data_IF_892693036662
#
_entry.id   IF_892693036662
#
_cell.length_a   1.000
_cell.length_b   1.000
_cell.length_c   1.000
_cell.angle_alpha   90.00
_cell.angle_beta   90.00
_cell.angle_gamma   90.00
#
_symmetry.space_group_name_H-M   'P 1'
#
loop_
_entity.id
_entity.type
_entity.pdbx_description
1 polymer ?
#
# COMPACT_ATOMS: atom_id res chain seq x y z
N UNK A 1 16.32 16.52 -7.23
CA UNK A 1 16.07 15.19 -7.02
C UNK A 1 16.56 14.90 -8.04
N UNK A 2 18.40 14.29 -7.56
CA UNK A 2 18.98 13.54 -8.45
C UNK A 2 20.09 12.85 -7.73
N UNK A 3 19.25 12.46 -6.69
CA UNK A 3 20.28 11.65 -5.80
C UNK A 3 20.24 10.50 -4.87
N UNK A 4 18.55 10.18 -4.79
CA UNK A 4 18.00 8.95 -4.12
C UNK A 4 17.65 7.63 -5.37
N UNK A 5 18.23 6.49 -4.75
CA UNK A 5 18.58 5.39 -5.85
C UNK A 5 17.82 4.02 -5.30
N UNK A 6 16.98 3.95 -5.71
CA UNK A 6 16.35 2.22 -5.51
C UNK A 6 17.43 1.32 -5.69
N UNK A 7 18.14 0.23 -4.74
CA UNK A 7 18.73 -0.57 -4.46
C UNK A 7 18.28 -2.31 -4.45
N UNK A 8 17.32 -1.98 -3.67
CA UNK A 8 16.51 -3.22 -3.42
C UNK A 8 14.91 -2.74 -3.19
N UNK A 9 14.08 -3.86 -3.54
CA UNK A 9 13.22 -3.88 -3.06
C UNK A 9 12.50 -5.31 -3.06
N UNK A 10 11.59 -5.24 -1.63
CA UNK A 10 11.13 -6.54 -1.04
C UNK A 10 10.02 -6.34 -0.55
N UNK A 11 8.57 -7.10 -0.85
CA UNK A 11 7.24 -7.19 -0.17
C UNK A 11 7.23 -8.89 -0.17
N UNK A 12 6.23 -8.55 0.60
CA UNK A 12 5.38 -10.37 0.93
C UNK A 12 4.50 -9.69 1.31
N UNK A 13 2.93 -10.35 0.82
CA UNK A 13 1.50 -9.93 1.75
C UNK A 13 0.70 -9.86 0.90
N UNK A 14 0.62 -9.37 -0.15
CA UNK A 14 -0.01 -8.45 -0.94
C UNK A 14 -0.70 -9.37 -2.42
N UNK A 15 -1.79 -9.02 -2.88
CA UNK A 15 -2.85 -10.04 -3.43
C UNK A 15 -2.08 -11.52 -3.56
N UNK A 16 -1.43 -12.18 -5.04
CA UNK A 16 -1.36 -13.34 -5.01
C UNK A 16 0.54 -13.42 -4.78
N UNK A 17 0.86 -12.41 -3.84
CA UNK A 17 2.55 -12.52 -3.28
C UNK A 17 2.46 -12.95 -1.86
N UNK A 18 2.36 -14.43 -1.77
CA UNK A 18 2.92 -15.20 -0.47
C UNK A 18 4.05 -15.02 -0.19
N UNK A 19 4.73 -15.00 -1.02
CA UNK A 19 6.38 -15.31 -0.90
C UNK A 19 7.00 -14.12 -1.14
N UNK A 20 8.21 -13.74 -0.27
CA UNK A 20 9.22 -13.06 -0.73
C UNK A 20 9.41 -12.37 -2.56
N UNK A 21 8.73 -11.59 -2.66
CA UNK A 21 9.54 -11.13 -4.20
C UNK A 21 10.62 -10.42 -4.00
N UNK A 22 11.61 -10.74 -4.30
CA UNK A 22 13.04 -9.57 -4.39
C UNK A 22 13.74 -8.92 -5.66
N UNK A 23 13.01 -7.45 -6.03
CA UNK A 23 13.83 -6.99 -6.92
C UNK A 23 15.19 -6.18 -6.54
N UNK A 24 16.23 -6.41 -7.26
CA UNK A 24 17.28 -5.86 -7.10
C UNK A 24 17.64 -5.00 -8.38
N UNK A 25 17.94 -3.60 -8.01
CA UNK A 25 17.72 -2.50 -8.89
C UNK A 25 19.74 -2.92 -9.43
N UNK A 26 20.12 -2.69 -8.44
CA UNK A 26 22.03 -2.71 -8.43
C UNK A 26 22.61 -3.62 -7.99
N UNK A 27 23.47 -4.51 -9.08
CA UNK A 27 23.99 -5.66 -8.27
C UNK A 27 25.66 -5.62 -8.59
N UNK A 28 26.13 -4.48 -8.81
CA UNK A 28 27.63 -4.11 -8.53
C UNK A 28 27.59 -3.96 -6.96
N UNK A 29 28.70 -4.04 -5.97
CA UNK A 29 29.74 -3.25 -4.83
C UNK A 29 29.03 -1.88 -5.19
N UNK A 30 28.68 -1.03 -4.32
CA UNK A 30 28.68 0.33 -4.33
C UNK A 30 30.10 0.75 -3.41
N UNK A 31 30.54 1.52 -4.85
CA UNK A 31 31.81 1.79 -4.62
C UNK A 31 32.05 4.00 -4.68
N UNK A 32 32.55 4.84 -4.32
CA UNK A 32 32.61 6.21 -4.40
C UNK A 32 32.22 6.25 -5.85
N UNK A 33 32.99 5.50 -7.03
CA UNK A 33 32.36 5.86 -8.35
C UNK A 33 31.23 5.10 -9.07
N UNK A 34 30.32 5.54 -8.16
CA UNK A 34 28.94 5.19 -7.81
C UNK A 34 28.40 5.60 -9.49
N UNK A 35 27.94 4.20 -10.49
CA UNK A 35 27.56 4.60 -11.62
C UNK A 35 26.63 3.64 -11.76
N UNK A 36 25.01 4.08 -11.95
CA UNK A 36 23.76 4.02 -12.44
C UNK A 36 22.91 3.67 -13.83
N UNK A 37 24.04 3.72 -14.49
CA UNK A 37 23.23 4.39 -16.16
C UNK A 37 22.29 2.69 -16.61
N UNK A 38 23.14 1.54 -16.27
CA UNK A 38 22.79 0.57 -17.10
C UNK A 38 21.52 -0.03 -15.74
N UNK A 39 21.22 0.48 -15.09
CA UNK A 39 20.69 -0.09 -13.68
C UNK A 39 19.19 0.81 -13.55
N UNK A 40 18.46 2.13 -14.65
CA UNK A 40 17.51 2.92 -14.26
C UNK A 40 16.46 2.33 -14.37
N UNK A 41 16.16 0.83 -15.38
CA UNK A 41 15.26 0.18 -15.72
C UNK A 41 15.14 -0.98 -15.77
N UNK A 42 14.18 -1.55 -14.82
CA UNK A 42 13.70 -2.69 -14.71
C UNK A 42 12.27 -3.02 -15.17
N UNK A 43 12.49 -4.28 -16.30
CA UNK A 43 11.06 -4.94 -17.00
C UNK A 43 10.79 -6.12 -16.05
N UNK A 44 8.85 -5.92 -15.70
CA UNK A 44 8.81 -7.22 -15.11
C UNK A 44 7.59 -7.90 -15.59
N UNK A 45 7.80 -8.98 -16.49
CA UNK A 45 7.12 -9.78 -17.39
C UNK A 45 6.87 -11.17 -16.82
N UNK A 46 5.61 -11.39 -17.24
CA UNK A 46 4.94 -12.73 -16.88
C UNK A 46 3.21 -12.79 -17.30
N UNK A 47 2.67 -14.29 -17.40
CA UNK A 47 1.40 -14.41 -17.53
C UNK A 47 0.59 -13.65 -16.68
N UNK A 48 -0.60 -13.37 -17.44
CA UNK A 48 -1.72 -12.55 -16.34
C UNK A 48 -2.00 -13.44 -15.04
N UNK A 49 -2.16 -12.65 -13.76
CA UNK A 49 -2.24 -12.65 -12.88
C UNK A 49 -1.07 -13.44 -11.92
N UNK A 50 0.28 -13.30 -12.45
CA UNK A 50 1.45 -13.53 -11.99
C UNK A 50 2.06 -12.23 -10.65
N UNK A 51 0.78 -11.73 -10.74
CA UNK A 51 1.25 -10.78 -9.94
C UNK A 51 1.96 -9.29 -9.82
N UNK A 52 2.35 -8.94 -11.07
CA UNK A 52 3.01 -8.02 -11.26
C UNK A 52 2.21 -6.72 -11.18
N UNK A 53 1.49 -6.30 -11.16
CA UNK A 53 0.32 -5.08 -10.77
C UNK A 53 -0.24 -5.27 -9.50
N UNK A 54 0.28 -6.52 -8.30
CA UNK A 54 0.55 -6.21 -7.25
C UNK A 54 1.70 -5.56 -6.98
N UNK A 55 2.80 -6.10 -7.10
CA UNK A 55 3.76 -5.34 -7.13
C UNK A 55 4.13 -3.56 -6.96
N UNK A 56 3.37 -3.25 -8.29
CA UNK A 56 2.65 -2.00 -8.30
C UNK A 56 2.15 -1.35 -7.68
N UNK A 57 0.71 -2.27 -7.25
CA UNK A 57 0.16 -1.63 -6.29
C UNK A 57 0.91 -1.38 -4.70
N UNK A 58 1.26 -2.39 -4.10
CA UNK A 58 2.60 -2.20 -2.60
C UNK A 58 3.36 -1.02 -3.18
N UNK A 59 3.84 -0.71 -4.30
CA UNK A 59 4.69 0.70 -4.09
C UNK A 59 3.72 1.41 -4.15
N UNK A 60 2.61 1.58 -4.41
CA UNK A 60 1.31 3.01 -4.23
C UNK A 60 0.98 2.72 -2.86
N UNK A 61 1.00 1.88 -2.00
CA UNK A 61 0.72 1.73 -0.71
C UNK A 61 2.12 2.30 0.34
N UNK A 62 3.24 1.51 -0.27
CA UNK A 62 4.41 2.22 0.61
C UNK A 62 4.73 4.01 0.38
N UNK A 63 4.04 4.22 -0.39
CA UNK A 63 4.39 5.68 -1.08
C UNK A 63 3.03 6.01 0.20
N UNK A 64 2.06 5.88 0.31
CA UNK A 64 1.34 6.56 1.02
C UNK A 64 1.27 6.61 2.19
N UNK A 65 1.97 5.36 2.64
CA UNK A 65 2.27 5.28 4.36
C UNK A 65 3.29 5.86 4.45
N UNK A 66 4.16 6.43 4.02
CA UNK A 66 5.16 7.30 4.15
C UNK A 66 5.16 8.74 4.46
N UNK A 67 3.99 9.31 3.62
CA UNK A 67 3.98 10.59 3.00
C UNK A 67 2.74 11.28 3.59
N UNK A 68 1.55 10.25 4.17
CA UNK A 68 0.05 10.57 4.32
C UNK A 68 -0.16 10.10 5.72
N UNK A 69 -0.31 10.86 6.68
CA UNK A 69 -0.70 10.57 8.12
C UNK A 69 -1.53 10.18 8.48
N UNK A 70 -2.60 10.46 7.10
CA UNK A 70 -4.27 9.57 7.71
C UNK A 70 -4.46 8.68 6.53
N UNK A 71 -3.60 7.73 6.01
CA UNK A 71 -4.10 6.53 5.28
C UNK A 71 -4.73 5.77 5.85
N UNK A 72 -3.95 5.13 6.82
CA UNK A 72 -4.42 4.35 7.45
C UNK A 72 -5.74 4.34 8.20
N UNK A 73 -6.06 5.77 8.77
CA UNK A 73 -7.11 6.18 9.32
C UNK A 73 -8.66 6.30 8.65
N UNK A 74 -8.24 6.71 7.27
CA UNK A 74 -9.34 6.24 5.86
C UNK A 74 -9.96 4.90 6.02
N UNK A 75 -11.12 5.15 6.36
CA UNK A 75 -11.88 3.76 6.02
C UNK A 75 -12.42 3.48 4.46
N UNK A 76 -11.87 4.34 3.70
CA UNK A 76 -11.77 3.76 2.14
C UNK A 76 -10.60 2.71 2.04
N UNK A 77 -9.73 3.39 2.71
CA UNK A 77 -8.15 2.46 2.96
C UNK A 77 -8.19 1.58 3.69
N UNK A 78 -8.81 1.23 4.73
CA UNK A 78 -8.98 0.36 6.01
C UNK A 78 -9.59 -0.92 5.01
N UNK A 79 -10.71 -0.77 3.79
CA UNK A 79 -11.21 -1.67 3.36
C UNK A 79 -10.78 -2.35 1.99
N UNK A 80 -10.01 -0.93 1.42
CA UNK A 80 -8.76 -1.59 0.37
C UNK A 80 -7.92 -2.73 0.72
N UNK A 81 -7.53 -2.23 1.81
CA UNK A 81 -6.53 -3.21 2.36
C UNK A 81 -7.03 -4.38 2.68
N UNK A 82 -8.31 -4.86 3.33
CA UNK A 82 -9.03 -5.94 3.63
C UNK A 82 -8.75 -6.80 1.89
N UNK A 83 -9.19 -6.45 1.21
CA UNK A 83 -9.43 -7.08 -0.13
C UNK A 83 -7.86 -7.53 -0.31
N UNK A 84 -6.97 -6.13 -0.91
CA UNK A 84 -5.71 -6.65 -1.11
C UNK A 84 -4.75 -6.66 -0.59
N UNK A 85 -4.65 -7.43 1.01
CA UNK A 85 -3.68 -7.84 1.63
C UNK A 85 -4.20 -9.48 1.34
N UNK A 86 -3.40 -10.28 1.18
CA UNK A 86 -3.07 -11.77 1.47
C UNK A 86 -3.79 -11.99 2.53
N UNK A 87 -4.63 -13.11 2.10
CA UNK A 87 -5.41 -13.80 3.16
C UNK A 87 -4.80 -14.64 3.83
N UNK A 88 -4.11 -15.34 3.37
CA UNK A 88 -3.21 -16.38 4.37
C UNK A 88 -2.20 -15.58 5.07
N UNK A 89 -0.84 -14.55 4.68
CA UNK A 89 -0.74 -14.38 5.26
C UNK A 89 -0.94 -13.07 6.52
N UNK A 90 -2.08 -12.10 5.81
CA UNK A 90 -2.63 -11.65 7.06
C UNK A 90 -1.93 -10.16 6.78
N UNK A 91 -1.03 -9.80 6.60
CA UNK A 91 -0.12 -8.28 7.14
C UNK A 91 0.52 -8.46 5.52
N UNK A 92 0.90 -6.85 5.26
CA UNK A 92 1.67 -6.84 4.04
C UNK A 92 3.12 -6.69 4.87
N UNK A 93 4.15 -6.84 4.43
CA UNK A 93 5.95 -6.57 4.94
C UNK A 93 6.16 -6.24 3.85
N UNK A 94 7.61 -5.28 4.14
CA UNK A 94 8.55 -4.27 3.20
C UNK A 94 9.89 -4.63 3.78
N UNK A 95 10.99 -4.72 2.76
CA UNK A 95 12.15 -5.05 3.11
C UNK A 95 13.37 -3.88 1.66
N UNK A 96 13.06 -1.94 2.31
CA UNK A 96 13.53 -1.18 0.84
C UNK A 96 14.98 -0.99 1.09
N UNK A 97 15.99 -1.37 0.40
CA UNK A 97 17.16 -0.55 0.51
C UNK A 97 17.40 0.86 -0.66
N UNK A 98 17.56 1.89 -0.06
CA UNK A 98 17.86 2.60 -0.79
C UNK A 98 19.40 4.22 -1.05
N UNK A 99 19.67 4.56 -1.43
CA UNK A 99 21.01 5.02 -1.59
C UNK A 99 20.61 6.00 -1.59
N UNK A 100 21.29 7.28 -0.78
CA UNK A 100 21.41 8.57 -1.14
C UNK A 100 22.76 9.18 -1.41
N UNK A 101 22.96 10.12 -2.33
CA UNK A 101 24.37 10.83 -2.77
C UNK A 101 23.96 12.21 -1.86
N UNK A 102 24.69 12.00 -0.76
CA UNK A 102 24.29 13.44 0.03
C UNK A 102 25.71 14.17 0.45
N UNK A 103 26.38 15.39 0.02
CA UNK A 103 27.42 16.21 0.08
C UNK A 103 28.74 15.56 0.49
N UNK A 104 28.85 14.57 2.03
CA UNK A 104 29.75 13.56 2.62
C UNK A 104 29.48 12.60 1.88
N UNK A 105 28.83 12.26 1.15
CA UNK A 105 29.32 10.77 0.40
C UNK A 105 27.32 10.18 0.11
N UNK A 106 27.52 8.70 0.28
CA UNK A 106 27.40 7.50 -0.45
C UNK A 106 26.86 6.97 0.93
N UNK A 107 25.12 7.53 1.38
CA UNK A 107 24.41 6.84 1.81
C UNK A 107 23.25 5.80 2.22
N UNK A 108 23.42 4.53 2.33
CA UNK A 108 22.60 3.22 1.96
C UNK A 108 21.65 3.67 3.72
N UNK A 109 20.57 3.38 3.50
CA UNK A 109 19.59 2.85 4.22
C UNK A 109 18.91 1.64 3.72
N UNK A 110 18.21 1.10 5.00
CA UNK A 110 17.14 -0.07 4.82
C UNK A 110 16.52 0.11 5.65
N UNK A 111 14.95 0.14 4.99
CA UNK A 111 13.89 0.34 5.42
C UNK A 111 12.54 -0.74 5.11
N UNK A 112 12.28 -1.24 6.78
CA UNK A 112 11.16 -2.15 7.21
C UNK A 112 10.50 -1.73 7.35
N UNK A 113 8.61 -1.91 6.89
CA UNK A 113 7.27 -1.80 7.71
C UNK A 113 6.75 -2.60 7.53
N UNK A 114 5.58 -3.08 8.05
CA UNK A 114 4.87 -4.24 8.27
C UNK A 114 3.62 -3.50 8.82
N UNK A 115 2.65 -3.80 7.90
CA UNK A 115 0.76 -3.25 8.33
C UNK A 115 -0.23 -4.89 8.46
N UNK A 116 -0.63 -4.99 9.33
CA UNK A 116 -1.33 -5.87 9.49
C UNK A 116 -2.32 -5.69 10.78
N UNK A 117 -3.56 -6.58 11.26
CA UNK A 117 -4.20 -6.41 12.27
C UNK A 117 -3.92 -7.13 13.50
N UNK A 118 -2.90 -6.35 14.60
CA UNK A 118 -2.74 -6.81 15.31
C UNK A 118 -3.68 -6.96 16.22
N UNK A 119 -4.60 -8.52 16.57
CA UNK A 119 -5.70 -8.56 17.21
C UNK A 119 -7.02 -7.67 17.71
N UNK A 120 -6.70 -6.62 16.39
CA UNK A 120 -7.48 -5.56 16.25
C UNK A 120 -8.46 -5.51 14.84
N UNK A 121 -10.00 -5.27 14.43
CA UNK A 121 -10.52 -5.25 13.57
C UNK A 121 -10.05 -4.23 12.32
N UNK A 122 -8.96 -3.25 12.76
CA UNK A 122 -8.47 -2.08 11.93
C UNK A 122 -6.62 -2.50 11.71
N UNK A 123 -6.67 -2.34 10.61
CA UNK A 123 -5.37 -2.27 9.87
C UNK A 123 -4.64 -1.39 10.80
N UNK A 124 -3.08 -1.64 10.99
CA UNK A 124 -2.38 -0.72 11.85
C UNK A 124 -1.05 -1.01 11.28
N UNK A 125 0.11 -0.33 11.44
CA UNK A 125 2.16 -0.46 11.50
C UNK A 125 2.15 -1.56 12.61
N UNK A 126 2.57 -2.38 12.17
CA UNK A 126 2.97 -3.43 13.70
C UNK A 126 4.18 -3.34 13.94
N UNK A 127 5.13 -2.79 12.77
CA UNK A 127 6.44 -2.50 12.99
C UNK A 127 7.03 -1.74 12.19
N UNK A 128 7.97 -0.66 12.44
CA UNK A 128 8.75 -0.25 11.35
C UNK A 128 10.01 0.63 12.01
N UNK A 129 11.22 0.30 11.15
CA UNK A 129 12.64 0.38 11.34
C UNK A 129 13.24 1.05 9.89
N UNK A 130 14.45 1.86 10.65
CA UNK A 130 15.37 2.30 9.99
C UNK A 130 16.49 1.97 9.93
N UNK A 131 17.53 1.59 9.26
CA UNK A 131 18.68 1.45 9.40
C UNK A 131 19.57 2.12 8.38
N UNK A 132 20.81 2.32 8.53
CA UNK A 132 21.76 3.04 8.07
C UNK A 132 23.30 2.52 7.83
N UNK A 133 24.07 3.03 6.64
CA UNK A 133 25.84 2.79 7.29
C UNK A 133 26.46 4.18 6.00
N UNK A 134 27.43 4.05 6.28
CA UNK A 134 28.20 4.36 4.81
C UNK A 134 28.25 3.61 4.34
N UNK A 135 28.16 3.41 2.44
CA UNK A 135 27.58 2.81 1.54
C UNK A 135 29.04 2.08 1.27
N UNK A 136 30.28 2.73 0.99
CA UNK A 136 31.45 2.38 0.88
C UNK A 136 32.13 2.25 2.13
N UNK A 137 31.60 2.05 3.08
CA UNK A 137 32.31 1.01 4.31
C UNK A 137 32.72 -0.23 3.98
N UNK A 138 33.97 -0.37 4.66
CA UNK A 138 34.15 -1.95 5.05
C UNK A 138 32.92 -2.84 5.52
N UNK A 139 32.89 -2.30 6.71
CA UNK A 139 31.90 -2.77 7.60
C UNK A 139 30.17 -2.91 7.13
N UNK A 140 29.89 -4.14 6.82
CA UNK A 140 28.25 -4.82 6.83
C UNK A 140 27.27 -4.60 7.39
N UNK A 141 27.68 -4.06 8.49
CA UNK A 141 26.83 -4.05 9.86
C UNK A 141 25.63 -2.03 9.45
N UNK A 142 24.75 -2.35 10.19
CA UNK A 142 23.84 -1.23 9.77
C UNK A 142 23.21 -0.56 11.05
N UNK A 143 23.43 0.55 11.43
CA UNK A 143 23.17 0.73 12.60
C UNK A 143 21.77 1.42 12.47
N UNK A 144 21.04 1.23 13.65
CA UNK A 144 20.04 1.24 13.56
C UNK A 144 19.50 3.29 14.11
N UNK A 145 18.51 3.35 13.20
CA UNK A 145 18.37 4.60 13.22
C UNK A 145 17.04 5.51 14.49
N UNK A 146 15.92 3.91 14.04
CA UNK A 146 15.02 3.87 14.59
C UNK A 146 14.06 2.78 14.57
N UNK A 147 13.76 2.65 15.91
CA UNK A 147 12.33 1.17 15.41
C UNK A 147 11.14 1.71 16.15
N UNK A 148 9.97 1.65 15.54
CA UNK A 148 8.87 1.52 16.37
C UNK A 148 7.56 0.52 16.10
N UNK A 149 7.67 -0.07 17.16
CA UNK A 149 6.43 -1.12 17.51
C UNK A 149 5.38 -0.70 18.31
N UNK A 150 4.22 -1.36 18.37
CA UNK A 150 3.28 -1.34 19.39
C UNK A 150 2.79 0.07 18.91
N UNK A 151 2.55 0.99 18.44
CA UNK A 151 2.32 2.39 18.23
C UNK A 151 3.24 3.13 19.09
N UNK A 152 4.47 2.56 19.90
CA UNK A 152 5.80 2.97 20.76
C UNK A 152 6.86 3.22 19.95
N UNK A 153 7.80 4.43 20.03
CA UNK A 153 9.35 4.55 19.76
C UNK A 153 10.03 3.42 20.57
N UNK A 154 10.16 2.03 20.50
CA UNK A 154 10.98 1.15 21.05
C UNK A 154 12.65 1.30 21.40
N UNK A 155 12.98 2.04 20.30
CA UNK A 155 14.63 2.20 20.41
C UNK A 155 14.87 3.77 19.43
N UNK A 156 15.51 4.60 19.93
CA UNK A 156 15.96 5.86 19.50
C UNK A 156 17.17 5.86 20.31
N UNK A 157 18.49 5.60 19.13
CA UNK A 157 19.99 5.70 20.27
C UNK A 157 20.04 6.91 20.32
N UNK A 158 20.16 8.34 19.64
CA UNK A 158 20.55 9.56 20.62
C UNK A 158 19.37 9.80 20.94
N UNK A 159 19.53 9.93 22.72
CA UNK A 159 17.98 10.46 23.53
C UNK A 159 18.62 11.83 24.02
N UNK A 160 18.54 12.78 22.66
CA UNK A 160 18.65 14.15 22.81
C UNK A 160 17.30 14.97 23.61
N UNK A 161 17.17 16.40 23.86
CA UNK A 161 15.97 16.48 24.15
C UNK A 161 14.45 16.88 23.51
N UNK A 162 14.71 16.49 22.04
CA UNK A 162 13.68 16.46 21.01
C UNK A 162 13.36 15.31 20.60
N UNK A 163 14.45 14.00 21.17
CA UNK A 163 13.93 12.56 20.87
C UNK A 163 12.64 12.43 21.46
N UNK A 164 12.62 13.12 23.25
CA UNK A 164 11.57 13.61 23.83
C UNK A 164 10.01 13.97 23.55
N UNK A 165 10.25 14.98 22.58
CA UNK A 165 9.50 15.74 21.81
C UNK A 165 9.05 14.59 20.63
N UNK A 166 9.72 13.91 19.95
CA UNK A 166 9.37 12.90 19.10
C UNK A 166 8.51 11.97 19.23
N UNK A 167 9.10 11.52 20.63
CA UNK A 167 8.52 10.05 21.25
C UNK A 167 6.69 10.71 21.74
N UNK A 168 6.77 11.86 22.09
CA UNK A 168 5.94 12.74 23.01
C UNK A 168 4.46 12.84 22.07
N UNK A 169 5.26 13.50 20.73
CA UNK A 169 4.07 13.99 19.48
C UNK A 169 3.81 12.59 18.67
N UNK A 170 4.45 11.74 18.77
CA UNK A 170 3.97 10.66 17.52
C UNK A 170 3.49 9.50 18.60
N UNK A 171 3.18 9.89 20.10
CA UNK A 171 2.04 9.00 20.83
C UNK A 171 1.03 8.48 20.53
N UNK A 172 0.92 7.29 20.89
CA UNK A 172 -0.58 6.84 19.97
C UNK A 172 -0.57 6.96 18.48
N UNK A 173 0.07 7.74 17.52
CA UNK A 173 -0.12 7.71 16.13
C UNK A 173 0.70 6.84 15.17
N UNK A 174 1.78 6.17 16.07
CA UNK A 174 2.82 5.12 15.24
C UNK A 174 1.92 3.86 14.72
N UNK A 175 0.36 3.77 15.22
CA UNK A 175 -0.70 2.61 15.26
C UNK A 175 -0.87 2.99 13.52
N UNK A 176 -1.42 4.61 13.28
CA UNK A 176 -2.50 4.73 12.02
C UNK A 176 -1.15 5.19 11.41
N UNK A 177 -0.04 6.12 11.65
CA UNK A 177 0.98 6.61 10.51
C UNK A 177 2.30 5.91 10.78
N UNK A 178 2.93 6.19 9.20
CA UNK A 178 4.68 6.03 9.47
C UNK A 178 4.87 6.84 10.73
N UNK A 179 6.30 7.03 10.82
CA UNK A 179 7.35 8.11 11.97
C UNK A 179 7.35 8.77 11.04
N UNK A 180 7.55 8.61 9.54
CA UNK A 180 7.93 9.78 8.51
C UNK A 180 6.89 10.53 7.64
N UNK A 181 5.73 9.96 8.09
CA UNK A 181 4.28 10.52 7.76
C UNK A 181 4.27 11.50 8.81
N UNK A 182 4.12 11.21 10.17
CA UNK A 182 3.94 12.16 11.17
C UNK A 182 5.07 13.09 11.62
N UNK A 183 6.02 12.69 11.52
CA UNK A 183 7.41 13.51 11.71
C UNK A 183 7.28 14.84 10.75
N UNK A 184 6.29 15.21 9.31
CA UNK A 184 6.55 15.98 8.62
C UNK A 184 5.85 17.27 9.14
N UNK A 185 4.81 17.24 10.16
CA UNK A 185 4.12 18.81 11.24
C UNK A 185 5.30 19.44 11.92
N UNK A 186 6.21 18.03 12.71
CA UNK A 186 7.23 18.01 13.56
C UNK A 186 8.42 18.75 12.57
N UNK A 187 8.63 18.54 11.74
CA UNK A 187 10.01 19.00 11.12
C UNK A 187 9.49 20.24 10.29
N UNK A 188 8.14 20.93 10.16
CA UNK A 188 7.68 21.97 9.91
C UNK A 188 7.65 23.08 10.83
N UNK A 189 7.40 22.92 12.20
CA UNK A 189 7.03 23.55 13.45
C UNK A 189 8.97 23.42 13.94
N UNK A 190 9.81 23.17 13.98
CA UNK A 190 11.13 23.42 14.32
C UNK A 190 11.63 24.28 13.60
N UNK A 191 11.39 25.43 13.60
CA UNK A 191 12.28 26.57 13.22
C UNK A 191 13.09 27.36 13.72
N UNK A 192 13.18 26.71 15.15
CA UNK A 192 14.20 27.46 16.13
C UNK A 192 15.34 25.87 16.92
N UNK A 193 16.37 26.38 15.94
CA UNK A 193 17.68 25.61 15.62
C UNK A 193 18.13 25.05 16.90
N UNK A 194 17.58 23.77 17.47
CA UNK A 194 18.03 22.72 18.45
C UNK A 194 17.90 21.82 17.44
N UNK A 195 19.71 21.27 17.82
CA UNK A 195 19.60 20.02 16.64
C UNK A 195 19.60 18.55 17.20
N UNK A 196 18.27 18.43 16.61
CA UNK A 196 17.87 16.47 16.55
C UNK A 196 19.58 16.16 16.32
N UNK A 197 19.51 15.33 16.58
CA UNK A 197 20.87 14.30 16.13
C UNK A 197 20.72 14.14 14.11
N UNK A 198 21.69 15.08 13.72
CA UNK A 198 21.59 15.45 12.25
C UNK A 198 21.28 13.85 11.32
N UNK A 199 21.70 13.02 12.03
CA UNK A 199 21.54 11.52 11.62
C UNK A 199 19.92 11.27 11.48
N UNK A 200 19.54 11.10 12.76
CA UNK A 200 17.96 10.80 12.19
C UNK A 200 17.15 11.74 11.83
N UNK A 201 17.74 13.24 11.60
CA UNK A 201 17.05 13.65 10.70
C UNK A 201 16.85 13.84 9.87
N UNK A 202 17.77 13.63 8.98
CA UNK A 202 18.26 13.31 7.47
C UNK A 202 18.02 12.18 7.17
N UNK A 203 17.90 11.00 8.24
CA UNK A 203 17.51 9.63 7.66
C UNK A 203 15.87 9.65 7.69
N UNK A 204 15.05 10.45 8.44
CA UNK A 204 13.66 10.51 8.12
C UNK A 204 13.30 11.25 6.91
N UNK A 205 13.91 12.60 6.72
CA UNK A 205 13.95 13.07 5.21
C UNK A 205 14.18 13.05 4.72
N UNK A 206 15.07 12.23 3.97
CA UNK A 206 15.37 10.81 3.29
C UNK A 206 15.11 10.08 3.01
N UNK A 207 13.91 9.32 4.01
CA UNK A 207 12.87 8.13 4.22
C UNK A 207 11.47 8.97 3.31
N UNK A 208 11.14 10.56 3.94
CA UNK A 208 10.10 11.23 3.01
C UNK A 208 10.65 11.73 1.61
N UNK A 209 12.09 11.94 1.16
CA UNK A 209 12.34 12.05 0.17
C UNK A 209 12.25 10.96 -0.99
N UNK A 210 12.51 9.89 -0.11
CA UNK A 210 12.59 8.76 -0.96
C UNK A 210 10.64 8.57 -1.50
N UNK A 211 9.57 8.48 -0.62
CA UNK A 211 8.17 8.46 -0.27
C UNK A 211 7.88 9.15 -1.51
N UNK A 212 8.51 11.09 -2.07
CA UNK A 212 7.92 11.72 -2.66
C UNK A 212 8.05 11.11 -3.90
N UNK A 213 9.75 10.86 -4.12
CA UNK A 213 10.10 10.17 -5.28
C UNK A 213 9.53 9.03 -5.83
N UNK A 214 8.74 8.49 -5.36
CA UNK A 214 7.93 7.18 -5.84
C UNK A 214 6.96 7.58 -6.72
N UNK A 215 6.25 7.29 -7.90
CA UNK A 215 4.94 7.42 -9.23
C UNK A 215 5.21 6.18 -9.51
N UNK A 216 3.76 6.04 -8.96
CA UNK A 216 2.74 4.82 -9.72
C UNK A 216 2.02 4.96 -10.94
N UNK A 217 1.69 4.64 -11.92
CA UNK A 217 0.97 4.39 -12.63
C UNK A 217 0.56 2.68 -12.88
N UNK A 218 -0.87 3.05 -12.97
CA UNK A 218 -1.82 1.88 -13.22
C UNK A 218 -2.93 1.62 -14.14
N UNK A 219 -2.81 0.86 -14.69
CA UNK A 219 -4.14 1.06 -15.83
C UNK A 219 -5.72 0.95 -15.01
N UNK A 220 -6.40 1.60 -15.61
CA UNK A 220 -7.49 1.78 -15.13
C UNK A 220 -8.13 0.54 -14.23
N UNK A 221 -8.01 -0.87 -15.12
CA UNK A 221 -8.74 -1.52 -14.85
C UNK A 221 -8.11 -1.99 -13.65
N UNK A 222 -6.93 -1.94 -13.18
CA UNK A 222 -6.08 -2.64 -12.06
C UNK A 222 -6.10 -1.14 -10.80
N UNK A 223 -6.84 -0.06 -10.95
CA UNK A 223 -6.63 0.87 -9.92
C UNK A 223 -8.39 0.50 -9.57
N UNK A 224 -8.20 0.19 -8.50
CA UNK A 224 -9.97 -0.21 -7.94
C UNK A 224 -10.53 0.94 -7.10
N UNK A 225 -9.81 2.25 -6.77
CA UNK A 225 -10.08 3.47 -6.05
C UNK A 225 -11.20 3.54 -6.23
N UNK A 226 -11.69 3.89 -7.35
CA UNK A 226 -13.30 4.01 -8.05
C UNK A 226 -14.34 3.18 -7.37
N UNK A 227 -14.24 2.03 -7.70
CA UNK A 227 -15.17 0.86 -7.02
C UNK A 227 -15.36 1.06 -5.68
N UNK A 228 -14.37 1.30 -4.71
CA UNK A 228 -14.63 1.72 -3.38
C UNK A 228 -15.39 2.62 -2.92
N UNK A 229 -14.98 4.10 -3.76
CA UNK A 229 -15.65 5.05 -3.51
C UNK A 229 -17.23 5.11 -3.28
N UNK A 230 -17.35 4.24 -5.51
CA UNK A 230 -18.57 3.98 -5.15
C UNK A 230 -19.85 3.26 -4.58
N UNK A 231 -18.81 1.93 -3.72
CA UNK A 231 -19.35 0.85 -3.02
C UNK A 231 -19.72 1.46 -1.78
N UNK A 232 -19.14 2.55 -1.46
CA UNK A 232 -19.46 3.29 -0.36
C UNK A 232 -20.58 4.27 -0.11
N UNK A 233 -21.02 5.20 -1.33
CA UNK A 233 -21.53 6.16 -1.71
C UNK A 233 -22.97 5.23 -1.16
N UNK A 234 -22.69 4.49 -2.24
CA UNK A 234 -24.03 3.86 -2.73
C UNK A 234 -24.59 2.79 -1.50
N UNK A 235 -23.80 2.40 -0.72
CA UNK A 235 -24.19 1.72 1.57
C UNK A 235 -24.83 2.57 1.67
N UNK A 236 -23.96 4.59 1.39
CA UNK A 236 -24.64 5.54 2.48
C UNK A 236 -25.65 6.40 1.87
N UNK A 237 -26.29 5.98 0.72
CA UNK A 237 -27.16 6.42 0.01
C UNK A 237 -28.59 5.68 0.26
N UNK A 238 -28.25 4.55 0.25
CA UNK A 238 -29.95 3.53 1.00
C UNK A 238 -29.89 3.67 2.04
N UNK A 239 -29.31 4.49 3.04
CA UNK A 239 -29.18 4.42 4.17
C UNK A 239 -30.21 5.99 5.24
N UNK A 240 -29.81 6.54 4.26
CA UNK A 240 -30.40 8.24 4.41
C UNK A 240 -29.76 9.42 5.08
N UNK A 241 -28.05 9.09 5.34
CA UNK A 241 -27.30 9.81 6.36
C UNK A 241 -26.71 10.68 5.28
N UNK A 242 -26.96 11.88 5.22
CA UNK A 242 -26.43 13.12 4.51
C UNK A 242 -25.16 13.25 4.95
N UNK A 243 -25.19 13.77 6.46
CA UNK A 243 -23.58 13.58 7.21
C UNK A 243 -22.50 12.63 6.50
N UNK A 244 -22.96 11.31 6.45
CA UNK A 244 -21.83 10.82 6.10
C UNK A 244 -21.55 10.81 4.63
N UNK A 245 -22.28 11.21 4.02
CA UNK A 245 -21.43 11.23 2.03
C UNK A 245 -21.21 12.47 2.49
N UNK A 246 -21.37 13.72 2.79
CA UNK A 246 -20.47 14.52 2.84
C UNK A 246 -18.52 13.92 3.49
N UNK A 247 -18.77 13.31 4.72
CA UNK A 247 -17.96 12.65 5.29
C UNK A 247 -16.54 11.42 4.34
N UNK A 248 -17.98 10.96 3.28
CA UNK A 248 -17.06 10.45 2.28
C UNK A 248 -16.61 10.76 1.19
N UNK A 249 -17.23 12.08 0.90
CA UNK A 249 -16.50 12.96 -0.21
C UNK A 249 -15.46 13.79 0.23
N UNK A 250 -15.01 13.82 1.27
CA UNK A 250 -14.05 14.35 2.12
C UNK A 250 -12.77 13.37 1.82
N UNK A 251 -12.93 12.33 2.21
CA UNK A 251 -12.11 10.96 2.33
C UNK A 251 -11.52 11.13 0.80
N UNK A 252 -12.59 10.58 0.33
CA UNK A 252 -12.63 10.72 -1.97
C UNK A 252 -11.70 11.97 -1.95
N UNK A 253 -12.47 13.01 -1.80
CA UNK A 253 -11.10 14.11 -2.65
C UNK A 253 -9.84 13.96 -1.83
N UNK A 254 -9.36 13.42 -0.60
CA UNK A 254 -8.41 13.43 0.04
C UNK A 254 -7.38 11.96 -0.54
N UNK A 255 -7.97 10.85 -1.15
CA UNK A 255 -7.64 9.99 -2.13
C UNK A 255 -7.68 10.20 -3.38
N UNK A 256 -8.39 11.09 -4.15
CA UNK A 256 -8.14 11.79 -5.30
C UNK A 256 -6.80 13.04 -5.35
N UNK A 257 -6.95 13.38 -4.30
CA UNK A 257 -5.94 14.69 -4.38
C UNK A 257 -4.49 14.31 -4.65
N UNK A 258 -3.91 12.52 -4.53
CA UNK A 258 -2.70 11.88 -4.37
C UNK A 258 -2.89 10.90 -5.44
N UNK A 259 -3.61 11.36 -6.65
CA UNK A 259 -3.84 10.62 -7.71
C UNK A 259 -4.54 11.11 -8.67
N UNK A 260 -4.12 11.08 -10.45
CA UNK A 260 -4.46 11.86 -11.42
C UNK A 260 -5.97 10.74 -11.70
N UNK A 261 -7.23 11.44 -11.94
CA UNK A 261 -8.31 11.20 -12.33
C UNK A 261 -8.84 10.46 -12.80
N UNK A 262 -10.08 9.46 -12.64
CA UNK A 262 -10.76 8.39 -13.85
C UNK A 262 -11.49 7.39 -13.70
N UNK A 263 -12.99 7.67 -13.52
CA UNK A 263 -13.56 6.94 -12.92
C UNK A 263 -13.57 5.94 -13.57
N UNK A 264 -14.11 4.26 -12.50
CA UNK A 264 -14.67 2.64 -12.90
C UNK A 264 -16.26 2.61 -12.30
N UNK A 265 -16.36 1.72 -12.93
CA UNK A 265 -17.73 1.28 -12.84
C UNK A 265 -17.54 -0.43 -12.78
N UNK A 266 -18.17 -1.11 -11.44
CA UNK A 266 -18.26 -2.02 -11.11
C UNK A 266 -19.29 -2.41 -10.25
N UNK A 267 -20.95 -2.52 -10.63
CA UNK A 267 -21.72 -3.05 -9.63
C UNK A 267 -22.73 -3.20 -11.07
N UNK A 268 -23.25 -4.36 -11.46
CA UNK A 268 -24.56 -4.71 -12.43
C UNK A 268 -25.67 -4.86 -11.79
N UNK A 269 -26.54 -3.47 -12.05
CA UNK A 269 -28.06 -3.48 -11.90
C UNK A 269 -28.71 -4.51 -12.60
N UNK A 270 -29.42 -5.47 -11.64
CA UNK A 270 -30.31 -6.85 -12.52
C UNK A 270 -31.64 -6.51 -11.68
N UNK A 271 -32.52 -6.18 -12.76
CA UNK A 271 -33.83 -6.49 -12.53
C UNK A 271 -34.58 -7.49 -11.79
N UNK A 272 -35.50 -7.60 -11.02
CA UNK A 272 -36.16 -8.58 -10.38
C UNK A 272 -36.47 -10.03 -11.19
N UNK A 273 -37.04 -9.30 -12.14
CA UNK A 273 -37.56 -10.27 -13.03
C UNK A 273 -36.11 -11.70 -13.91
N UNK A 274 -35.21 -10.30 -14.19
CA UNK A 274 -33.79 -10.90 -14.83
C UNK A 274 -33.14 -11.56 -14.11
N UNK A 275 -33.17 -11.79 -12.68
CA UNK A 275 -32.43 -12.38 -11.76
C UNK A 275 -31.86 -14.00 -12.19
N UNK A 276 -33.04 -14.54 -12.54
CA UNK A 276 -32.83 -15.94 -12.71
C UNK A 276 -32.20 -16.18 -14.15
N UNK A 277 -32.38 -15.09 -15.12
CA UNK A 277 -31.41 -15.35 -16.66
C UNK A 277 -29.50 -15.18 -15.93
N UNK A 278 -29.85 -13.60 -15.41
CA UNK A 278 -28.49 -13.59 -14.58
C UNK A 278 -27.56 -14.50 -13.98
N UNK A 279 -28.08 -15.29 -12.99
CA UNK A 279 -27.66 -16.71 -12.09
C UNK A 279 -26.91 -17.52 -13.10
N UNK A 280 -28.08 -17.87 -14.35
CA UNK A 280 -27.66 -18.79 -15.26
C UNK A 280 -26.63 -18.47 -16.03
N UNK A 281 -26.12 -17.17 -16.22
CA UNK A 281 -25.42 -16.91 -17.22
C UNK A 281 -23.95 -16.70 -15.99
N UNK A 282 -23.80 -16.34 -15.24
CA UNK A 282 -23.10 -16.42 -14.18
C UNK A 282 -22.59 -17.92 -13.74
N UNK A 283 -23.28 -19.03 -13.75
CA UNK A 283 -23.48 -20.61 -14.04
C UNK A 283 -22.13 -20.69 -15.33
N UNK A 284 -22.76 -20.58 -16.30
CA UNK A 284 -22.07 -20.62 -17.49
C UNK A 284 -20.45 -19.67 -17.37
N UNK A 285 -20.53 -18.75 -17.00
CA UNK A 285 -19.42 -17.78 -16.81
C UNK A 285 -18.16 -18.80 -15.91
N UNK A 286 -18.93 -19.61 -14.71
CA UNK A 286 -17.99 -20.03 -14.13
C UNK A 286 -17.44 -21.07 -14.52
N UNK A 287 -18.52 -22.23 -14.94
CA UNK A 287 -17.53 -23.02 -15.94
C UNK A 287 -16.88 -22.77 -16.96
N UNK A 288 -16.96 -21.33 -17.66
CA UNK A 288 -16.14 -20.97 -18.95
C UNK A 288 -14.91 -20.69 -17.92
N UNK A 289 -14.78 -19.81 -16.86
CA UNK A 289 -13.26 -19.53 -16.09
C UNK A 289 -12.82 -20.50 -15.41
N UNK A 290 -13.35 -21.86 -14.94
CA UNK A 290 -12.88 -22.89 -14.49
C UNK A 290 -11.68 -23.56 -15.85
N UNK A 291 -11.84 -23.47 -17.02
CA UNK A 291 -11.24 -23.80 -18.30
C UNK A 291 -9.50 -22.90 -17.99
N UNK A 292 -9.57 -21.92 -17.38
CA UNK A 292 -8.56 -20.78 -17.33
C UNK A 292 -7.91 -21.23 -15.48
N UNK A 293 -8.68 -21.02 -15.39
CA UNK A 293 -8.48 -21.11 -13.48
C UNK A 293 -9.22 -22.08 -12.64
N UNK A 294 -8.58 -23.58 -12.70
CA UNK A 294 -8.71 -24.55 -12.40
C UNK A 294 -9.15 -24.57 -10.93
N UNK A 295 -8.43 -23.87 -10.27
CA UNK A 295 -8.40 -23.68 -8.96
C UNK A 295 -9.82 -22.90 -8.41
N UNK A 296 -10.12 -22.04 -9.21
CA UNK A 296 -11.86 -21.42 -8.87
C UNK A 296 -12.80 -22.55 -8.59
N UNK A 297 -13.36 -22.62 -7.35
CA UNK A 297 -14.12 -23.35 -6.87
C UNK A 297 -16.19 -23.53 -7.47
N UNK A 298 -16.38 -22.24 -7.54
CA UNK A 298 -17.63 -21.30 -7.87
C UNK A 298 -17.33 -19.93 -7.50
N UNK A 299 -18.24 -19.13 -8.25
CA UNK A 299 -19.09 -18.04 -8.23
C UNK A 299 -19.76 -17.54 -7.50
N UNK A 300 -20.00 -16.82 -6.25
CA UNK A 300 -21.12 -16.39 -5.67
C UNK A 300 -21.55 -15.02 -5.91
N UNK A 301 -22.68 -15.02 -5.90
CA UNK A 301 -23.73 -13.62 -6.40
C UNK A 301 -23.65 -13.20 -5.27
N UNK A 302 -23.62 -11.70 -4.86
CA UNK A 302 -23.86 -11.19 -3.49
C UNK A 302 -24.93 -9.85 -3.89
N UNK A 303 -25.70 -10.47 -3.55
CA UNK A 303 -27.38 -9.39 -3.85
C UNK A 303 -27.95 -8.74 -2.79
N UNK A 304 -27.56 -7.44 -3.28
CA UNK A 304 -27.84 -6.37 -2.18
C UNK A 304 -29.71 -5.50 -2.93
N UNK A 305 -30.42 -5.89 -2.32
CA UNK A 305 -32.05 -5.32 -2.56
C UNK A 305 -31.98 -3.96 -3.08
N UNK A 306 -32.47 -3.02 -4.13
CA UNK A 306 -33.19 -1.98 -4.13
C UNK A 306 -34.58 -2.08 -4.61
N UNK A 307 -35.56 -1.00 -4.59
CA UNK A 307 -36.15 -0.87 -4.73
C UNK A 307 -37.22 -1.73 -5.58
N UNK A 308 -36.29 -1.95 -6.87
CA UNK A 308 -37.14 -2.40 -8.52
C UNK A 308 -35.96 -3.16 -8.59
N UNK A 309 -34.63 -3.75 -8.15
CA UNK A 309 -33.61 -4.16 -9.03
C UNK A 309 -32.75 -4.81 -7.88
N UNK A 310 -32.06 -5.98 -7.96
CA UNK A 310 -31.17 -6.25 -7.22
C UNK A 310 -29.67 -6.02 -7.64
N UNK A 311 -28.79 -5.49 -7.04
CA UNK A 311 -27.11 -5.16 -6.92
C UNK A 311 -26.72 -6.10 -6.76
N UNK A 312 -26.06 -7.01 -7.90
CA UNK A 312 -25.16 -8.36 -7.54
C UNK A 312 -23.76 -7.83 -7.71
N UNK A 313 -23.04 -8.47 -6.64
CA UNK A 313 -21.56 -8.24 -7.02
C UNK A 313 -21.22 -9.47 -6.91
N UNK A 314 -19.91 -9.73 -8.10
CA UNK A 314 -19.59 -11.58 -8.08
C UNK A 314 -18.36 -11.78 -7.04
N UNK A 315 -18.82 -12.78 -6.41
CA UNK A 315 -17.82 -13.17 -5.70
C UNK A 315 -16.71 -14.16 -5.75
N UNK A 316 -15.51 -14.57 -6.22
CA UNK A 316 -14.86 -15.61 -6.93
C UNK A 316 -14.36 -16.53 -5.55
N UNK A 317 -14.62 -17.87 -5.69
CA UNK A 317 -14.39 -18.36 -4.04
C UNK A 317 -13.24 -20.03 -4.91
N UNK A 318 -12.15 -19.91 -3.82
CA UNK A 318 -11.25 -20.48 -3.95
C UNK A 318 -10.70 -21.62 -2.78
N UNK A 319 -10.16 -22.57 -2.80
CA UNK A 319 -10.21 -23.65 -1.78
C UNK A 319 -10.01 -22.53 -0.29
N UNK A 320 -9.03 -21.93 -0.66
CA UNK A 320 -8.64 -21.24 0.69
C UNK A 320 -9.14 -19.80 1.12
N UNK A 321 -9.84 -19.11 0.28
CA UNK A 321 -10.26 -17.53 0.29
C UNK A 321 -11.49 -17.67 -0.37
N UNK A 322 -12.01 -15.97 -0.95
CA UNK A 322 -12.82 -15.68 -1.56
C UNK A 322 -12.39 -14.06 -1.96
N UNK A 323 -12.69 -13.59 -3.14
CA UNK A 323 -12.62 -12.03 -3.15
C UNK A 323 -13.61 -11.39 -4.30
N UNK A 324 -14.29 -10.21 -4.14
CA UNK A 324 -14.68 -9.73 -5.30
C UNK A 324 -14.17 -9.71 -6.73
N UNK A 325 -15.17 -10.09 -7.92
CA UNK A 325 -14.38 -10.48 -9.61
C UNK A 325 -13.37 -8.72 -9.63
N UNK A 326 -13.84 -7.64 -9.03
CA UNK A 326 -13.48 -6.48 -9.14
C UNK A 326 -11.83 -6.71 -8.50
N UNK A 327 -11.18 -7.67 -7.83
CA UNK A 327 -10.12 -7.57 -7.33
C UNK A 327 -9.05 -9.01 -8.23
N UNK A 328 -9.80 -9.30 -9.41
CA UNK A 328 -9.09 -10.32 -9.73
C UNK A 328 -7.87 -9.58 -11.01
N UNK A 329 -7.35 -10.70 -11.16
CA UNK A 329 -6.30 -10.33 -12.49
C UNK A 329 -6.99 -10.02 -14.12
N UNK A 330 -6.23 -8.53 -14.38
CA UNK A 330 -6.72 -7.77 -15.53
C UNK A 330 -7.41 -8.75 -16.24
N UNK A 331 -6.80 -10.27 -16.51
CA UNK A 331 -6.75 -11.42 -17.61
C UNK A 331 -8.58 -12.19 -17.65
N UNK A 332 -8.83 -12.45 -16.09
CA UNK A 332 -9.86 -12.06 -16.11
C UNK A 332 -10.64 -11.60 -16.11
N UNK A 333 -10.80 -10.30 -15.64
CA UNK A 333 -11.67 -8.78 -15.56
C UNK A 333 -12.12 -9.06 -16.88
N UNK A 334 -11.29 -9.40 -18.11
CA UNK A 334 -11.73 -9.47 -19.33
C UNK A 334 -12.63 -10.49 -20.19
N UNK A 335 -12.96 -11.92 -19.17
CA UNK A 335 -13.43 -12.71 -19.48
C UNK A 335 -15.05 -12.63 -18.92
N UNK A 336 -14.93 -11.74 -18.11
CA UNK A 336 -16.16 -11.68 -17.09
C UNK A 336 -17.25 -10.25 -18.18
#
# INVERSE_FOLDING_TARGET
MKDIYLINYSVKGIKALDEWVHLSFYKKTITNNFDIRNYNIKGIYGTNGAGKSAIMTSLKILKSLLIDDAYLSNPLVQKQLEEIVNKREGKIEYDIQFLVNYEDGLRLYNYLISVGKKNSTKWSIIEEKLFFRKAVSHNSHMDLLFHAADATIKCLPDRDEISTSLIEQTRNLLSGASLTATSINILKESTDGKLMSLMIRSGIVFLLLFGLSIFVYLDIEDDHTDFFINEMINRVTDSVQLEKLFELREHEVHLKRQLPLLISVSSMAVSEKRLPDFEKQVSELESFLKIFKKDLQRIEIEKKQEKNSYRCDLVMVYPDYSLNAEFESTGIKKLI
#
